data_IF_767342494770
#
_entry.id   IF_767342494770
#
_cell.length_a   1.000
_cell.length_b   1.000
_cell.length_c   1.000
_cell.angle_alpha   90.00
_cell.angle_beta   90.00
_cell.angle_gamma   90.00
#
_symmetry.space_group_name_H-M   'P 1'
#
loop_
_entity.id
_entity.type
_entity.pdbx_description
1 polymer ?
#
# COMPACT_ATOMS: atom_id res chain seq x y z
N UNK A 1 -15.21 14.55 -13.43
CA UNK A 1 -15.42 13.33 -12.65
C UNK A 1 -15.31 13.91 -11.56
N UNK A 2 -16.87 14.08 -10.57
CA UNK A 2 -17.05 13.77 -9.43
C UNK A 2 -17.27 12.56 -8.68
N UNK A 3 -16.33 12.51 -7.78
CA UNK A 3 -16.38 11.33 -6.83
C UNK A 3 -17.88 11.14 -5.98
N UNK A 4 -18.63 10.07 -6.31
CA UNK A 4 -19.59 10.07 -5.76
C UNK A 4 -19.71 9.98 -3.85
N UNK A 5 -20.10 11.02 -3.80
CA UNK A 5 -20.68 11.44 -2.37
C UNK A 5 -21.41 10.24 -1.72
N UNK A 6 -21.49 9.30 -0.91
CA UNK A 6 -22.37 8.62 -0.44
C UNK A 6 -23.18 9.68 0.32
N UNK A 7 -24.74 9.14 0.15
CA UNK A 7 -25.74 9.80 0.43
C UNK A 7 -25.89 10.09 2.08
N UNK A 8 -26.04 11.41 2.66
CA UNK A 8 -26.29 11.35 4.04
C UNK A 8 -27.24 10.32 4.31
N UNK A 9 -27.08 9.12 4.96
CA UNK A 9 -27.77 8.36 5.64
C UNK A 9 -28.00 9.50 7.26
N UNK A 10 -29.43 9.50 6.92
CA UNK A 10 -30.16 10.40 8.41
C UNK A 10 -30.03 9.60 9.87
N UNK A 11 -29.56 10.47 10.74
CA UNK A 11 -28.78 9.43 12.26
C UNK A 11 -30.28 9.32 12.84
N UNK A 12 -31.40 9.06 12.34
CA UNK A 12 -32.74 8.57 13.11
C UNK A 12 -33.52 7.39 12.61
N UNK A 13 -32.35 6.37 12.63
CA UNK A 13 -33.33 5.36 11.47
C UNK A 13 -32.52 4.10 12.23
N UNK A 14 -31.43 4.04 12.82
CA UNK A 14 -30.70 2.92 13.41
C UNK A 14 -31.60 3.03 14.75
N UNK A 15 -32.73 2.25 14.70
CA UNK A 15 -33.81 1.37 15.49
C UNK A 15 -33.27 -0.04 15.67
N UNK A 16 -32.18 -0.88 16.48
CA UNK A 16 -32.68 -2.45 16.41
C UNK A 16 -33.97 -3.03 16.54
N UNK A 17 -34.37 -3.67 15.28
CA UNK A 17 -35.64 -4.45 15.19
C UNK A 17 -35.09 -5.97 14.39
N UNK A 18 -34.61 -6.61 15.25
CA UNK A 18 -33.78 -7.97 14.52
C UNK A 18 -34.15 -9.28 13.53
N UNK A 19 -35.21 -8.85 12.93
CA UNK A 19 -35.86 -10.15 12.06
C UNK A 19 -36.42 -9.83 10.69
N UNK A 20 -36.60 -8.73 10.33
CA UNK A 20 -36.71 -8.57 8.56
C UNK A 20 -35.61 -7.78 7.80
N UNK A 21 -34.62 -7.44 8.86
CA UNK A 21 -33.20 -6.79 8.35
C UNK A 21 -32.52 -7.55 7.93
N UNK A 22 -32.46 -9.08 7.59
CA UNK A 22 -31.56 -10.08 7.27
C UNK A 22 -30.82 -9.37 5.47
N UNK A 23 -31.73 -9.35 4.85
CA UNK A 23 -31.54 -9.14 3.31
C UNK A 23 -31.26 -7.99 2.76
N UNK A 24 -31.49 -6.42 3.43
CA UNK A 24 -31.25 -5.71 3.59
C UNK A 24 -29.53 -5.44 4.08
N UNK A 25 -29.42 -5.82 5.07
CA UNK A 25 -28.31 -6.04 5.76
C UNK A 25 -26.97 -7.17 5.02
N UNK A 26 -27.93 -7.72 4.31
CA UNK A 26 -26.62 -8.58 3.52
C UNK A 26 -26.06 -7.62 2.29
N UNK A 27 -26.90 -6.82 1.54
CA UNK A 27 -27.26 -5.61 0.80
C UNK A 27 -26.03 -4.73 1.37
N UNK A 28 -26.20 -4.23 2.17
CA UNK A 28 -25.12 -3.14 3.07
C UNK A 28 -23.95 -3.87 3.12
N UNK A 29 -24.11 -5.17 3.81
CA UNK A 29 -22.51 -5.52 3.83
C UNK A 29 -21.96 -5.93 2.61
N UNK A 30 -22.52 -6.23 1.89
CA UNK A 30 -21.85 -6.80 -0.24
C UNK A 30 -21.23 -5.04 0.21
N UNK A 31 -21.89 -3.83 0.37
CA UNK A 31 -21.43 -2.80 -0.10
C UNK A 31 -20.22 -2.13 0.73
N UNK A 32 -20.43 -2.19 1.96
CA UNK A 32 -19.36 -1.74 3.02
C UNK A 32 -18.27 -2.69 2.38
N UNK A 33 -18.44 -4.44 2.19
CA UNK A 33 -17.33 -4.95 2.40
C UNK A 33 -16.28 -4.70 0.56
N UNK A 34 -17.16 -4.05 -0.38
CA UNK A 34 -16.56 -3.92 -1.49
C UNK A 34 -15.62 -2.26 -1.40
N UNK A 35 -16.71 -1.27 -0.68
CA UNK A 35 -15.92 -0.30 -0.45
C UNK A 35 -14.32 -0.64 0.52
N UNK A 36 -14.61 -1.50 1.24
CA UNK A 36 -13.11 -1.78 2.01
C UNK A 36 -11.98 -2.21 1.08
N UNK A 37 -12.11 -2.95 0.36
CA UNK A 37 -10.78 -2.87 -0.53
C UNK A 37 -10.24 -2.07 -1.05
N UNK A 38 -10.87 -1.04 -1.30
CA UNK A 38 -10.12 0.57 -1.77
C UNK A 38 -9.64 1.13 -0.33
N UNK A 39 -10.77 1.64 0.28
CA UNK A 39 -10.74 2.34 1.11
C UNK A 39 -9.73 2.15 2.24
N UNK A 40 -10.13 0.54 2.90
CA UNK A 40 -9.21 -0.07 4.05
C UNK A 40 -8.50 -0.90 3.46
N UNK A 41 -8.01 -1.80 2.55
CA UNK A 41 -6.75 -2.51 2.18
C UNK A 41 -5.82 -1.89 1.06
N UNK A 42 -6.24 -1.42 0.21
CA UNK A 42 -5.46 -1.03 -0.80
C UNK A 42 -4.45 0.45 -0.74
N UNK A 43 -5.50 0.91 0.33
CA UNK A 43 -4.92 2.66 0.88
C UNK A 43 -3.99 2.28 2.36
N UNK A 44 -4.31 1.40 3.05
CA UNK A 44 -3.39 1.22 3.87
C UNK A 44 -1.88 1.31 4.21
N UNK A 45 -1.41 1.99 5.00
CA UNK A 45 0.12 2.15 5.24
C UNK A 45 0.55 1.44 5.70
N UNK A 46 -0.31 0.74 6.50
CA UNK A 46 0.60 -0.49 7.01
C UNK A 46 1.53 -0.22 8.13
N UNK A 47 1.62 0.77 8.85
CA UNK A 47 2.70 1.53 9.63
C UNK A 47 2.13 1.40 11.26
N UNK A 48 0.63 0.90 11.59
CA UNK A 48 0.35 0.40 12.82
C UNK A 48 -0.14 1.64 13.47
N UNK A 49 -0.20 2.70 13.20
CA UNK A 49 -0.14 4.29 13.65
C UNK A 49 -1.93 4.00 14.54
N UNK A 50 -2.64 3.84 14.19
CA UNK A 50 -4.09 3.39 14.28
C UNK A 50 -4.22 2.71 15.33
N UNK A 51 -3.24 1.98 15.83
CA UNK A 51 -3.48 1.20 17.46
C UNK A 51 -2.72 2.30 18.42
N UNK A 52 -2.90 2.90 18.16
CA UNK A 52 -2.28 4.50 19.20
C UNK A 52 -3.29 5.36 19.77
N UNK A 53 -4.50 5.34 18.59
CA UNK A 53 -5.58 6.33 18.76
C UNK A 53 -6.73 5.12 19.43
N UNK A 54 -6.69 3.55 18.94
CA UNK A 54 -7.37 2.62 19.42
C UNK A 54 -7.95 1.94 20.88
N UNK A 55 -8.98 2.54 21.64
CA UNK A 55 -9.41 2.79 22.88
C UNK A 55 -9.00 0.82 23.35
N UNK A 56 -9.18 0.00 22.25
CA UNK A 56 -8.73 -1.41 23.14
C UNK A 56 -7.50 -2.07 22.35
N UNK A 57 -6.29 -0.96 21.43
CA UNK A 57 -4.99 -1.29 21.23
C UNK A 57 -5.18 -2.44 20.32
N UNK A 58 -5.99 -2.46 19.12
CA UNK A 58 -6.41 -3.12 17.83
C UNK A 58 -5.21 -2.84 16.91
N UNK A 59 -4.09 -3.36 16.80
CA UNK A 59 -3.49 -2.80 15.47
C UNK A 59 -3.99 -3.73 14.02
N UNK A 60 -4.99 -2.69 13.35
CA UNK A 60 -5.17 -2.97 12.00
C UNK A 60 -4.09 -2.78 10.96
N UNK A 61 -3.14 -2.22 11.48
CA UNK A 61 -1.88 -2.57 9.78
C UNK A 61 -1.07 -3.75 9.74
N UNK A 62 -1.22 -4.10 11.01
CA UNK A 62 -0.43 -5.59 11.06
C UNK A 62 -1.75 -6.94 10.64
N UNK A 63 -3.11 -6.89 10.68
CA UNK A 63 -3.81 -7.32 9.96
C UNK A 63 -3.52 -7.35 8.21
N UNK A 64 -3.36 -5.98 8.20
CA UNK A 64 -3.34 -5.53 6.35
C UNK A 64 -2.26 -6.26 6.22
N UNK A 65 -1.43 -6.46 7.23
CA UNK A 65 0.30 -7.31 6.07
C UNK A 65 -0.37 -8.46 6.46
N UNK A 66 -0.42 -9.28 7.38
CA UNK A 66 -1.13 -10.38 7.38
C UNK A 66 -1.83 -11.14 6.20
N UNK A 67 -2.73 -10.20 5.63
CA UNK A 67 -3.51 -10.37 4.63
C UNK A 67 -3.32 -10.18 3.44
N UNK A 68 -2.45 -9.14 3.12
CA UNK A 68 -1.39 -8.98 1.99
C UNK A 68 -0.25 -10.40 1.88
N UNK A 69 0.09 -10.83 2.69
CA UNK A 69 1.01 -11.97 2.73
C UNK A 69 0.55 -13.12 2.08
N UNK A 70 -0.59 -13.32 2.56
CA UNK A 70 -1.74 -14.44 2.55
C UNK A 70 -1.92 -14.48 0.88
N UNK A 71 -2.29 -12.67 0.65
CA UNK A 71 -2.43 -12.83 -1.29
C UNK A 71 -1.31 -13.25 -2.08
N UNK A 72 -0.14 -12.81 -1.47
CA UNK A 72 1.07 -12.90 -2.39
C UNK A 72 1.61 -14.42 -2.26
N UNK A 73 0.97 -15.43 -1.30
CA UNK A 73 1.42 -16.54 -1.30
C UNK A 73 0.99 -16.96 -2.28
N UNK A 74 -0.56 -17.29 -2.03
CA UNK A 74 -1.50 -17.33 -3.45
C UNK A 74 -1.02 -16.91 -5.19
N UNK A 75 -0.17 -16.21 -5.26
CA UNK A 75 0.19 -15.65 -6.22
C UNK A 75 1.56 -16.32 -7.05
N UNK A 76 1.16 -16.47 -8.20
CA UNK A 76 2.28 -17.66 -9.07
C UNK A 76 3.42 -16.83 -8.72
N UNK A 77 4.20 -17.72 -7.89
CA UNK A 77 5.96 -17.23 -7.36
C UNK A 77 6.29 -17.76 -9.05
N UNK A 78 6.84 -16.34 -9.92
CA UNK A 78 7.80 -16.49 -11.16
C UNK A 78 9.07 -17.03 -11.03
N UNK A 79 9.39 -18.10 -10.32
CA UNK A 79 10.66 -18.70 -9.67
C UNK A 79 11.05 -19.12 -11.40
N UNK A 80 10.65 -19.34 -12.45
CA UNK A 80 10.96 -19.23 -13.50
C UNK A 80 12.35 -18.56 -13.74
N UNK A 81 11.89 -17.01 -13.73
CA UNK A 81 12.96 -15.82 -13.69
C UNK A 81 13.54 -15.82 -13.03
N UNK A 82 13.76 -16.02 -11.59
CA UNK A 82 14.44 -16.37 -10.53
C UNK A 82 15.61 -17.63 -10.83
N UNK A 83 15.04 -18.92 -11.32
CA UNK A 83 16.40 -19.79 -11.68
C UNK A 83 16.54 -19.84 -13.20
N UNK A 84 16.26 -19.05 -13.65
CA UNK A 84 17.01 -18.29 -15.05
C UNK A 84 18.06 -17.50 -14.83
N UNK A 85 17.97 -16.53 -13.99
CA UNK A 85 19.02 -15.54 -13.59
C UNK A 85 19.96 -15.70 -12.80
N UNK A 86 19.35 -17.25 -11.64
CA UNK A 86 20.28 -18.04 -10.96
C UNK A 86 21.48 -18.68 -12.13
N UNK A 87 20.98 -19.69 -12.95
CA UNK A 87 21.82 -20.13 -14.05
C UNK A 87 22.65 -19.78 -14.87
N UNK A 88 21.95 -18.35 -14.90
CA UNK A 88 22.86 -17.50 -16.06
C UNK A 88 23.84 -16.75 -15.17
N UNK A 89 24.40 -16.18 -13.95
CA UNK A 89 24.57 -15.97 -12.85
C UNK A 89 25.83 -16.90 -12.87
N UNK A 90 25.76 -18.29 -12.59
CA UNK A 90 26.42 -19.79 -12.39
C UNK A 90 27.83 -19.62 -13.54
N UNK A 91 26.60 -19.27 -14.51
CA UNK A 91 27.40 -19.50 -16.17
C UNK A 91 28.38 -18.21 -16.53
N UNK A 92 27.96 -17.06 -15.88
CA UNK A 92 28.67 -15.86 -15.88
C UNK A 92 29.68 -15.70 -15.27
N UNK A 93 29.74 -16.44 -13.77
CA UNK A 93 30.50 -16.27 -13.30
C UNK A 93 31.60 -17.52 -12.86
N UNK A 94 31.86 -18.22 -13.78
CA UNK A 94 32.69 -19.50 -13.49
C UNK A 94 32.99 -20.39 -12.43
N UNK A 95 32.08 -20.43 -11.50
CA UNK A 95 32.56 -20.51 -10.33
C UNK A 95 32.15 -22.22 -9.64
N UNK A 96 32.78 -23.47 -10.58
CA UNK A 96 33.13 -24.25 -10.07
C UNK A 96 34.08 -24.58 -9.05
N UNK A 97 33.53 -24.01 -7.92
CA UNK A 97 34.46 -24.09 -6.09
C UNK A 97 33.32 -23.66 -5.13
N UNK A 98 33.46 -24.11 -4.41
CA UNK A 98 32.99 -23.44 -3.03
C UNK A 98 33.75 -23.10 -2.68
N UNK A 99 34.51 -22.03 -2.60
CA UNK A 99 35.39 -21.08 -2.19
C UNK A 99 34.71 -19.70 -1.30
N UNK A 100 34.44 -19.97 -0.04
CA UNK A 100 34.49 -18.52 1.05
C UNK A 100 34.62 -17.37 0.41
N UNK A 101 33.40 -16.80 -0.51
CA UNK A 101 33.39 -15.62 -0.68
C UNK A 101 33.51 -14.36 0.92
N UNK A 102 34.66 -14.27 1.16
CA UNK A 102 34.56 -13.71 2.29
C UNK A 102 34.52 -12.31 2.22
N UNK A 103 33.07 -11.85 2.41
CA UNK A 103 32.85 -10.43 3.11
C UNK A 103 33.51 -9.05 2.87
N UNK A 104 34.10 -9.20 1.19
CA UNK A 104 34.46 -8.06 1.02
C UNK A 104 33.31 -7.06 0.31
N UNK A 105 32.36 -7.16 0.58
CA UNK A 105 30.85 -6.60 0.14
C UNK A 105 30.42 -5.72 1.23
N UNK A 106 31.39 -6.34 2.78
CA UNK A 106 30.97 -5.26 3.65
C UNK A 106 31.89 -4.30 3.95
N UNK A 107 32.79 -3.98 2.90
CA UNK A 107 33.74 -2.78 2.80
C UNK A 107 33.54 -1.90 2.12
N UNK A 108 31.79 -1.81 1.13
CA UNK A 108 32.22 -0.65 0.50
C UNK A 108 31.34 0.44 1.99
N UNK A 109 32.26 1.71 1.02
CA UNK A 109 31.60 2.53 1.96
C UNK A 109 30.49 3.17 2.11
N UNK A 110 29.64 3.00 2.91
CA UNK A 110 28.18 3.91 3.24
C UNK A 110 27.85 4.95 2.38
N UNK A 111 27.25 4.46 0.72
CA UNK A 111 27.02 5.46 0.07
C UNK A 111 26.42 6.38 0.57
N UNK A 112 26.54 7.27 1.45
CA UNK A 112 25.69 8.55 2.18
C UNK A 112 24.81 9.46 1.30
N UNK A 113 23.72 8.86 1.04
CA UNK A 113 22.81 9.54 0.01
C UNK A 113 22.73 10.99 0.79
N UNK A 114 23.33 12.04 -0.08
CA UNK A 114 22.91 13.02 0.35
C UNK A 114 21.45 13.50 0.84
N UNK A 115 21.41 13.87 1.80
CA UNK A 115 19.82 14.19 2.16
C UNK A 115 20.03 15.88 1.47
N UNK A 116 19.43 15.80 0.30
CA UNK A 116 18.70 17.21 0.08
C UNK A 116 18.12 17.82 0.63
N UNK A 117 18.41 18.71 1.10
CA UNK A 117 17.34 19.54 2.00
C UNK A 117 16.09 20.35 1.30
N UNK A 118 14.57 19.99 1.91
CA UNK A 118 13.73 19.64 1.58
C UNK A 118 13.38 20.99 1.47
N UNK A 119 13.00 21.85 0.25
CA UNK A 119 12.55 22.96 -0.33
C UNK A 119 11.78 23.55 0.74
N UNK A 120 11.09 24.98 1.36
CA UNK A 120 10.47 24.85 2.53
C UNK A 120 9.24 25.03 2.05
N UNK A 121 7.62 24.73 2.78
CA UNK A 121 6.47 24.34 2.20
C UNK A 121 5.70 25.05 0.98
N UNK A 122 6.46 26.10 1.24
CA UNK A 122 6.21 27.65 0.44
C UNK A 122 6.60 27.31 -1.27
N UNK A 123 7.61 27.13 -1.36
CA UNK A 123 7.73 26.73 -2.70
C UNK A 123 7.39 25.72 -3.15
N UNK A 124 7.58 24.59 -2.84
CA UNK A 124 6.16 23.67 -3.00
C UNK A 124 4.68 23.94 -3.32
N UNK A 125 3.60 24.54 -2.44
CA UNK A 125 2.52 25.46 -2.80
C UNK A 125 2.66 26.23 -4.43
N UNK A 126 3.95 26.93 -4.13
CA UNK A 126 3.66 28.01 -5.36
C UNK A 126 3.59 26.99 -6.72
N UNK A 127 4.86 26.12 -6.87
CA UNK A 127 4.70 25.37 -7.83
C UNK A 127 3.32 24.24 -7.88
N UNK A 128 2.79 23.65 -7.44
CA UNK A 128 1.69 23.11 -7.45
C UNK A 128 0.41 24.49 -8.06
N UNK A 129 0.71 25.21 -7.29
CA UNK A 129 -0.16 26.25 -7.79
C UNK A 129 -0.07 26.42 -9.87
N UNK A 130 0.73 26.82 -10.04
CA UNK A 130 1.51 26.87 -11.62
C UNK A 130 1.09 25.99 -12.30
N UNK A 131 1.31 24.37 -11.94
CA UNK A 131 0.81 23.45 -12.80
C UNK A 131 -0.70 23.31 -12.58
N UNK A 132 -1.97 24.04 -11.38
CA UNK A 132 -2.79 23.69 -11.59
C UNK A 132 -3.93 24.98 -12.07
N UNK A 133 -2.85 26.29 -12.44
CA UNK A 133 -3.03 27.35 -13.56
C UNK A 133 -3.46 26.29 -14.82
N UNK A 134 -4.49 25.89 -15.70
CA UNK A 134 -4.11 25.16 -16.94
C UNK A 134 -4.00 26.60 -18.20
N UNK A 135 -3.21 25.86 -18.66
CA UNK A 135 -2.69 26.44 -20.08
C UNK A 135 -3.80 26.31 -20.60
N UNK A 136 -5.01 27.23 -20.60
CA UNK A 136 -6.14 27.82 -21.63
C UNK A 136 -5.53 28.06 -22.75
N UNK A 137 -5.59 27.35 -22.99
CA UNK A 137 -5.87 27.07 -24.66
C UNK A 137 -5.32 28.01 -25.63
N UNK A 138 -4.17 28.50 -26.75
CA UNK A 138 -4.05 28.54 -27.87
C UNK A 138 -4.98 28.15 -29.31
N UNK A 139 -5.54 28.84 -30.29
CA UNK A 139 -6.39 28.89 -30.90
C UNK A 139 -8.17 28.71 -30.86
#
# INVERSE_FOLDING_TARGET
MEPHSPTPLNSSAVGMSSHSSSRSAQLILADLQKSYEYQGADTCAADGMCQEKCPVKINTGDLIKHIRAEQMDMAPRSSATAKRMQAAASLALGLSGREKMTMSWMSLPRLQYPTAPRPPYSTVITLVHTCHTPMCKQE
#
